data_IF_062693301133
#
_entry.id   IF_062693301133
#
_cell.length_a   1.000
_cell.length_b   1.000
_cell.length_c   1.000
_cell.angle_alpha   90.00
_cell.angle_beta   90.00
_cell.angle_gamma   90.00
#
_symmetry.space_group_name_H-M   'P 1'
#
loop_
_entity.id
_entity.type
_entity.pdbx_description
1 polymer ?
#
# COMPACT_ATOMS: atom_id res chain seq x y z
N UNK A 1 9.59 -10.53 24.46
CA UNK A 1 10.01 -11.37 23.13
C UNK A 1 9.45 -10.12 22.52
N UNK A 2 10.33 -10.00 21.07
CA UNK A 2 10.22 -8.84 19.68
C UNK A 2 9.23 -9.79 18.96
N UNK A 3 8.09 -8.56 19.05
CA UNK A 3 6.93 -8.74 17.80
C UNK A 3 7.18 -8.62 16.62
N UNK A 4 7.47 -10.39 16.19
CA UNK A 4 8.03 -10.31 14.85
C UNK A 4 6.81 -9.94 13.74
N UNK A 5 6.51 -8.45 13.36
CA UNK A 5 5.35 -8.67 12.60
C UNK A 5 5.00 -10.25 11.50
N UNK A 6 4.15 -10.85 11.41
CA UNK A 6 3.84 -12.27 10.89
C UNK A 6 3.28 -12.07 9.30
N UNK A 7 4.17 -12.20 8.56
CA UNK A 7 4.18 -12.11 6.98
C UNK A 7 3.71 -13.61 6.89
N UNK A 8 2.51 -13.72 5.89
CA UNK A 8 2.06 -14.85 5.17
C UNK A 8 2.92 -15.50 4.44
N UNK A 9 3.37 -16.97 3.98
CA UNK A 9 4.12 -17.30 3.15
C UNK A 9 3.51 -16.70 1.57
N UNK A 10 2.38 -16.75 1.37
CA UNK A 10 1.70 -16.56 0.48
C UNK A 10 1.05 -14.86 0.25
N UNK A 11 0.56 -14.51 -0.88
CA UNK A 11 -0.53 -13.41 -1.17
C UNK A 11 -1.56 -14.01 -0.41
N UNK A 12 -2.21 -13.67 0.90
CA UNK A 12 -3.74 -14.27 0.95
C UNK A 12 -4.80 -12.86 0.29
N UNK A 13 -5.91 -13.96 -0.55
CA UNK A 13 -7.07 -13.09 -1.07
C UNK A 13 -6.50 -12.27 -2.28
N UNK A 14 -6.92 -11.64 -2.46
CA UNK A 14 -6.80 -10.29 -3.99
C UNK A 14 -7.14 -11.13 -4.96
N UNK A 15 -7.41 -12.21 -5.03
CA UNK A 15 -7.49 -12.89 -6.39
C UNK A 15 -7.83 -11.53 -7.41
N UNK A 16 -8.70 -11.49 -7.40
CA UNK A 16 -9.59 -9.90 -8.44
C UNK A 16 -8.22 -9.26 -9.08
N UNK A 17 -7.77 -8.47 -7.54
CA UNK A 17 -6.80 -7.58 -8.13
C UNK A 17 -5.58 -7.92 -8.88
N UNK A 18 -5.04 -9.24 -8.40
CA UNK A 18 -4.10 -10.35 -9.13
C UNK A 18 -4.61 -10.71 -11.03
N UNK A 19 -5.97 -11.13 -10.27
CA UNK A 19 -6.47 -11.13 -12.16
C UNK A 19 -6.19 -9.92 -13.09
N UNK A 20 -6.66 -8.87 -12.17
CA UNK A 20 -6.75 -7.25 -13.04
C UNK A 20 -5.17 -6.62 -13.37
N UNK A 21 -4.12 -7.50 -12.53
CA UNK A 21 -2.82 -7.14 -12.36
C UNK A 21 -1.83 -8.12 -13.65
N UNK A 22 -2.45 -9.06 -13.66
CA UNK A 22 -2.28 -10.42 -15.17
C UNK A 22 -2.65 -9.75 -16.24
N UNK A 23 -4.34 -9.05 -16.07
CA UNK A 23 -4.52 -8.78 -17.22
C UNK A 23 -3.63 -7.49 -18.09
N UNK A 24 -3.53 -6.58 -17.10
CA UNK A 24 -2.59 -5.48 -17.61
C UNK A 24 -1.09 -5.89 -18.00
N UNK A 25 -0.59 -7.09 -17.50
CA UNK A 25 0.46 -7.52 -17.60
C UNK A 25 0.69 -8.39 -19.22
N UNK A 26 -0.54 -8.39 -19.76
CA UNK A 26 -1.05 -9.51 -21.04
C UNK A 26 -1.39 -8.73 -22.10
N UNK A 27 -2.05 -7.20 -21.56
CA UNK A 27 -1.77 -6.43 -22.93
C UNK A 27 -1.21 -6.00 -23.36
N UNK A 28 -1.65 -5.69 -24.74
CA UNK A 28 -1.30 -4.61 -25.99
C UNK A 28 -1.32 -3.34 -26.06
N UNK A 29 -0.99 -2.94 -24.64
CA UNK A 29 -1.35 -1.65 -24.66
C UNK A 29 -0.51 -1.36 -23.13
N UNK A 30 0.64 -0.22 -23.22
CA UNK A 30 0.14 0.57 -21.54
C UNK A 30 -1.27 0.59 -20.67
N UNK A 31 -0.46 0.33 -19.72
CA UNK A 31 -1.88 0.86 -18.44
C UNK A 31 -1.38 1.20 -17.65
N UNK A 32 -1.85 2.47 -17.16
CA UNK A 32 -2.21 2.98 -16.27
C UNK A 32 -2.97 2.56 -14.66
N UNK A 33 -2.35 2.22 -13.77
CA UNK A 33 -3.06 0.97 -12.46
C UNK A 33 -3.00 1.79 -11.68
N UNK A 34 -4.22 2.69 -10.80
CA UNK A 34 -4.24 3.05 -9.39
C UNK A 34 -4.58 1.77 -8.06
N UNK A 35 -3.78 2.10 -7.39
CA UNK A 35 -4.02 1.12 -6.30
C UNK A 35 -4.62 1.84 -4.32
N UNK A 36 -5.49 2.30 -4.43
CA UNK A 36 -5.90 3.20 -3.46
C UNK A 36 -6.51 2.12 -2.33
N UNK A 37 -6.91 3.02 -1.18
CA UNK A 37 -7.54 2.24 0.14
C UNK A 37 -6.98 2.86 1.21
N UNK A 38 -7.74 2.37 2.31
CA UNK A 38 -7.25 2.66 3.98
C UNK A 38 -5.55 2.73 3.82
N UNK A 39 -4.79 3.17 5.14
CA UNK A 39 -3.78 2.89 5.27
C UNK A 39 -3.24 1.40 6.00
N UNK A 40 -2.69 0.89 5.73
CA UNK A 40 -2.44 -0.58 6.60
C UNK A 40 -3.12 -1.70 5.67
N UNK A 41 -3.68 -1.27 4.76
CA UNK A 41 -4.54 -2.71 3.95
C UNK A 41 -3.60 -3.41 3.11
N UNK A 42 -2.84 -2.98 2.79
CA UNK A 42 -1.40 -4.46 2.24
C UNK A 42 -1.68 -3.50 1.00
N UNK A 43 -1.32 -2.18 0.54
CA UNK A 43 -1.20 -1.83 -1.09
C UNK A 43 0.10 -1.84 -1.90
N UNK A 44 0.80 -1.98 -0.95
CA UNK A 44 2.40 -2.00 -1.00
C UNK A 44 2.82 -3.32 -1.27
N UNK A 45 2.44 -4.13 -0.41
CA UNK A 45 2.73 -5.60 -0.03
C UNK A 45 2.23 -6.21 -1.35
N UNK A 46 0.64 -6.11 -1.56
CA UNK A 46 -0.31 -6.57 -2.72
C UNK A 46 0.68 -6.06 -4.57
N UNK A 47 1.47 -5.17 -4.35
CA UNK A 47 2.19 -5.13 -5.63
C UNK A 47 3.30 -5.71 -5.44
N UNK A 48 4.28 -5.69 -4.35
CA UNK A 48 5.58 -5.90 -4.09
C UNK A 48 5.37 -7.36 -4.32
N UNK A 49 4.22 -8.53 -3.96
CA UNK A 49 4.68 -9.79 -3.12
C UNK A 49 3.96 -9.91 -5.45
N UNK A 50 3.13 -9.21 -6.01
CA UNK A 50 2.77 -9.70 -6.99
C UNK A 50 4.18 -9.58 -8.16
N UNK A 51 4.63 -8.48 -8.19
CA UNK A 51 5.96 -8.40 -9.01
C UNK A 51 7.23 -8.47 -8.50
N UNK A 52 7.27 -9.35 -7.41
CA UNK A 52 8.41 -10.59 -6.39
C UNK A 52 9.38 -9.33 -6.26
N UNK A 53 8.92 -7.85 -6.27
CA UNK A 53 10.02 -6.44 -5.70
C UNK A 53 10.80 -6.58 -7.27
N UNK A 54 10.13 -7.27 -8.49
CA UNK A 54 10.65 -6.89 -9.71
C UNK A 54 10.32 -6.14 -10.40
N UNK A 55 10.89 -4.28 -10.31
CA UNK A 55 10.90 -3.35 -10.94
C UNK A 55 11.54 -2.82 -12.04
N UNK A 56 11.34 -2.31 -12.88
CA UNK A 56 11.93 -1.46 -13.93
C UNK A 56 12.47 -0.01 -13.05
N UNK A 57 11.43 0.44 -12.57
CA UNK A 57 11.67 1.89 -11.51
C UNK A 57 10.45 1.46 -10.30
N UNK A 58 11.33 2.27 -9.28
CA UNK A 58 10.53 2.38 -8.43
C UNK A 58 10.51 3.88 -6.91
N UNK A 59 9.68 3.94 -6.93
CA UNK A 59 9.56 5.45 -6.20
C UNK A 59 8.75 5.20 -5.29
N UNK A 60 9.30 5.67 -3.75
CA UNK A 60 8.40 5.95 -2.95
C UNK A 60 8.23 7.69 -2.18
N UNK A 61 6.95 8.06 -2.24
CA UNK A 61 7.22 9.19 -1.58
C UNK A 61 7.34 9.92 -0.40
N UNK A 62 7.82 10.40 0.45
CA UNK A 62 8.68 10.99 1.46
C UNK A 62 7.37 11.47 2.30
N UNK A 63 7.37 11.55 3.18
CA UNK A 63 6.08 12.44 4.32
C UNK A 63 7.03 13.49 4.66
N UNK A 64 6.30 14.59 4.32
CA UNK A 64 6.17 15.72 5.10
C UNK A 64 8.08 16.34 4.71
N UNK A 65 8.26 16.38 3.08
CA UNK A 65 9.32 16.49 2.62
C UNK A 65 9.07 17.92 1.60
N UNK A 66 10.13 18.70 1.27
CA UNK A 66 9.82 19.52 0.44
C UNK A 66 10.24 18.86 -0.86
N UNK A 67 10.10 19.84 -2.10
CA UNK A 67 10.12 19.40 -3.82
C UNK A 67 11.19 18.50 -3.63
N UNK A 68 12.54 19.67 -3.64
CA UNK A 68 13.88 19.51 -3.85
C UNK A 68 14.03 17.95 -3.25
N UNK A 69 13.41 18.34 -1.68
CA UNK A 69 14.23 16.26 -0.96
C UNK A 69 13.65 15.24 -2.23
N UNK A 70 12.34 15.44 -2.43
CA UNK A 70 11.59 14.33 -3.39
C UNK A 70 12.41 14.82 -4.68
N UNK A 71 12.49 15.44 -5.00
CA UNK A 71 13.23 15.21 -6.47
C UNK A 71 14.83 14.33 -6.36
N UNK A 72 15.22 14.94 -5.01
CA UNK A 72 16.53 14.40 -5.04
C UNK A 72 16.75 12.36 -4.47
N UNK A 73 15.58 12.04 -3.79
CA UNK A 73 15.26 10.85 -4.03
C UNK A 73 15.11 10.29 -4.77
N UNK A 74 14.10 11.14 -6.13
CA UNK A 74 14.09 10.04 -6.72
C UNK A 74 15.10 10.08 -8.40
N UNK A 75 15.93 10.96 -8.10
CA UNK A 75 17.40 11.21 -8.45
C UNK A 75 18.19 10.08 -8.08
N UNK A 76 18.17 9.68 -7.07
CA UNK A 76 18.88 8.49 -6.39
C UNK A 76 18.10 7.12 -7.09
N UNK A 77 16.60 7.14 -6.99
CA UNK A 77 16.26 6.12 -7.37
C UNK A 77 16.46 5.68 -8.67
N UNK A 78 16.35 6.71 -9.79
CA UNK A 78 17.01 6.74 -11.36
C UNK A 78 18.65 6.03 -11.22
N UNK A 79 19.00 6.87 -9.84
CA UNK A 79 20.51 6.24 -9.94
C UNK A 79 20.92 4.45 -10.00
N UNK A 80 20.14 4.29 -9.09
CA UNK A 80 19.78 3.06 -8.41
C UNK A 80 19.03 1.99 -9.19
N UNK A 81 18.32 2.45 -10.35
CA UNK A 81 17.77 1.81 -11.90
C UNK A 81 18.73 1.19 -12.78
N UNK A 82 19.33 2.55 -13.09
CA UNK A 82 19.71 3.20 -14.52
C UNK A 82 21.45 2.70 -14.26
N UNK A 83 22.09 3.12 -13.12
CA UNK A 83 23.37 2.20 -12.85
C UNK A 83 23.83 3.68 -13.36
N UNK A 84 23.71 4.70 -13.68
CA UNK A 84 24.25 6.06 -14.34
C UNK A 84 24.35 6.52 -12.68
N UNK A 85 25.44 7.95 -13.02
CA UNK A 85 25.44 8.91 -11.97
C UNK A 85 24.88 9.36 -11.52
N UNK A 86 24.24 9.71 -10.94
CA UNK A 86 23.11 10.97 -9.87
C UNK A 86 22.96 12.19 -10.58
N UNK A 87 21.81 12.53 -11.57
CA UNK A 87 21.84 13.92 -11.81
C UNK A 87 20.88 14.79 -10.99
N UNK A 88 20.81 16.16 -10.66
CA UNK A 88 20.22 17.03 -10.19
C UNK A 88 18.95 17.00 -11.64
N UNK A 89 17.81 17.61 -10.46
CA UNK A 89 16.99 17.75 -11.25
C UNK A 89 16.21 19.29 -10.71
N UNK A 90 15.62 20.08 -12.01
CA UNK A 90 15.54 21.56 -11.36
C UNK A 90 13.89 21.26 -11.09
N UNK A 91 12.98 20.32 -11.81
CA UNK A 91 11.70 20.73 -11.23
C UNK A 91 11.51 18.95 -11.79
N UNK A 92 10.25 18.45 -11.75
CA UNK A 92 9.25 16.89 -12.09
C UNK A 92 9.19 16.99 -13.42
N UNK A 93 9.79 17.35 -14.58
CA UNK A 93 9.82 17.79 -15.56
C UNK A 93 10.98 17.31 -16.32
N UNK A 94 12.31 17.64 -15.73
CA UNK A 94 13.27 17.12 -15.81
C UNK A 94 13.21 15.83 -15.25
N UNK A 95 12.63 15.61 -14.29
CA UNK A 95 12.76 14.28 -13.51
C UNK A 95 12.17 13.58 -14.20
N UNK A 96 11.15 13.38 -14.66
CA UNK A 96 10.13 12.87 -15.70
C UNK A 96 10.93 12.08 -16.99
N UNK A 97 11.65 12.89 -17.36
CA UNK A 97 11.95 13.18 -18.77
C UNK A 97 13.80 12.27 -18.88
N UNK A 98 14.09 12.60 -17.69
CA UNK A 98 14.99 11.17 -17.02
C UNK A 98 15.01 9.82 -16.89
N UNK A 99 13.76 9.96 -16.35
CA UNK A 99 12.88 8.45 -15.98
C UNK A 99 12.92 8.08 -18.03
N UNK A 100 12.00 8.59 -18.17
CA UNK A 100 11.80 8.55 -19.79
C UNK A 100 12.97 7.92 -20.76
N UNK A 101 13.88 8.65 -20.76
CA UNK A 101 15.07 8.16 -21.11
C UNK A 101 15.74 6.90 -20.59
N UNK A 102 15.50 6.54 -19.35
CA UNK A 102 16.35 5.58 -18.90
C UNK A 102 15.46 4.61 -19.16
N UNK A 103 14.10 5.01 -19.52
CA UNK A 103 12.78 3.40 -19.41
C UNK A 103 13.06 3.22 -21.09
N UNK A 104 13.61 4.20 -22.05
CA UNK A 104 13.77 4.02 -23.45
C UNK A 104 15.30 3.07 -23.75
N UNK A 105 16.13 3.13 -22.63
CA UNK A 105 17.50 2.07 -22.52
C UNK A 105 17.17 0.65 -22.69
N UNK A 106 15.65 0.36 -22.03
CA UNK A 106 15.46 -0.82 -21.78
C UNK A 106 14.76 -1.37 -22.89
N UNK A 107 14.96 -2.97 -22.96
CA UNK A 107 14.16 -3.94 -23.95
C UNK A 107 13.04 -3.72 -24.54
N UNK A 108 12.57 -3.62 -25.43
CA UNK A 108 11.01 -2.95 -25.78
C UNK A 108 10.26 -4.52 -25.76
N UNK A 109 10.78 -5.43 -25.79
CA UNK A 109 10.37 -7.11 -25.73
C UNK A 109 9.56 -7.73 -24.65
N UNK A 110 9.21 -6.57 -23.88
CA UNK A 110 8.59 -6.91 -22.49
C UNK A 110 8.14 -5.84 -21.61
N UNK A 111 7.17 -5.95 -20.89
CA UNK A 111 6.26 -5.02 -20.01
C UNK A 111 7.43 -4.42 -19.05
N UNK A 112 7.59 -3.11 -18.90
CA UNK A 112 8.80 -2.25 -17.99
C UNK A 112 7.55 -1.61 -17.28
N UNK A 113 7.66 -2.25 -15.81
CA UNK A 113 7.04 -1.95 -14.32
C UNK A 113 7.69 -1.03 -13.92
N UNK A 114 6.49 0.49 -13.75
CA UNK A 114 6.75 1.18 -13.73
C UNK A 114 6.09 1.59 -11.96
N UNK A 115 6.57 1.14 -10.96
CA UNK A 115 5.95 1.71 -9.15
C UNK A 115 6.09 2.92 -8.19
N UNK A 116 5.22 3.72 -8.52
CA UNK A 116 5.30 4.94 -7.91
C UNK A 116 4.42 4.92 -6.44
N UNK A 117 4.72 4.62 -5.02
CA UNK A 117 4.54 4.51 -3.81
C UNK A 117 3.77 5.94 -3.52
N UNK A 118 2.71 6.37 -2.66
CA UNK A 118 2.60 7.23 -1.96
C UNK A 118 2.80 8.05 -2.42
N UNK A 119 1.79 8.20 -3.58
CA UNK A 119 1.78 9.44 -4.74
C UNK A 119 1.48 10.99 -3.42
N UNK A 120 0.40 10.95 -2.61
CA UNK A 120 -0.10 11.90 -1.89
C UNK A 120 1.06 13.00 -1.50
N UNK A 121 2.11 12.18 -1.31
CA UNK A 121 2.91 12.81 -0.38
C UNK A 121 4.04 13.33 -0.99
N UNK A 122 3.94 12.69 -2.47
CA UNK A 122 5.16 13.80 -3.24
C UNK A 122 4.60 14.92 -4.70
N UNK A 123 3.33 14.99 -4.17
CA UNK A 123 2.66 16.30 -4.50
C UNK A 123 2.45 17.24 -3.56
N UNK A 124 3.41 17.73 -3.41
CA UNK A 124 3.90 19.16 -2.65
C UNK A 124 2.77 20.60 -2.64
N UNK A 125 2.97 21.20 -2.05
CA UNK A 125 2.20 22.48 -1.97
C UNK A 125 3.11 23.49 -2.93
N UNK A 126 2.40 24.06 -4.00
CA UNK A 126 2.71 24.49 -5.55
C UNK A 126 4.20 23.29 -6.36
N UNK A 127 3.88 22.15 -6.31
CA UNK A 127 4.45 21.15 -6.72
C UNK A 127 3.71 21.19 -8.22
N UNK A 128 4.83 20.75 -9.39
CA UNK A 128 4.36 20.52 -11.05
C UNK A 128 4.51 18.92 -11.10
N UNK A 129 4.48 18.20 -9.72
CA UNK A 129 4.11 16.91 -10.05
C UNK A 129 3.51 16.29 -10.76
N UNK A 130 1.69 16.42 -11.06
CA UNK A 130 0.96 16.10 -11.48
C UNK A 130 1.20 16.32 -12.88
N UNK A 131 0.79 17.60 -12.90
CA UNK A 131 1.48 17.94 -14.45
C UNK A 131 2.41 17.71 -15.16
N UNK A 132 3.55 17.04 -14.61
CA UNK A 132 4.60 16.78 -14.98
C UNK A 132 4.48 14.83 -15.65
N UNK A 133 3.63 14.23 -14.14
CA UNK A 133 3.09 12.92 -14.62
C UNK A 133 2.01 12.91 -15.84
N UNK A 134 1.58 14.08 -16.11
CA UNK A 134 0.59 14.13 -16.86
C UNK A 134 1.34 14.47 -18.14
N UNK A 135 2.13 15.02 -18.27
CA UNK A 135 2.88 15.44 -19.69
C UNK A 135 3.49 13.61 -19.93
N UNK A 136 4.47 13.34 -18.85
CA UNK A 136 4.77 11.91 -19.29
C UNK A 136 4.42 10.99 -19.71
N UNK A 137 3.33 10.52 -19.03
CA UNK A 137 1.82 9.86 -19.45
C UNK A 137 0.91 10.10 -21.02
N UNK A 138 0.77 11.36 -21.39
CA UNK A 138 0.05 11.48 -22.41
C UNK A 138 1.21 12.04 -23.60
N UNK A 139 2.69 12.36 -22.87
CA UNK A 139 3.23 12.89 -23.96
C UNK A 139 4.11 11.32 -24.88
N UNK A 140 4.23 10.69 -23.32
CA UNK A 140 5.01 9.19 -24.11
C UNK A 140 4.74 7.87 -23.50
N UNK A 141 4.27 7.86 -22.33
CA UNK A 141 3.92 6.10 -21.87
C UNK A 141 2.86 6.07 -22.81
N UNK A 142 1.78 6.40 -22.56
CA UNK A 142 0.75 6.22 -23.39
C UNK A 142 0.35 5.88 -24.81
N UNK A 143 1.60 6.46 -25.34
CA UNK A 143 1.87 5.85 -26.94
C UNK A 143 2.70 4.47 -26.93
N UNK A 144 2.77 4.09 -25.99
CA UNK A 144 3.56 2.82 -26.22
C UNK A 144 2.60 1.56 -25.78
N UNK A 145 3.26 0.29 -25.81
CA UNK A 145 2.27 -0.57 -25.45
C UNK A 145 3.16 -1.68 -24.27
N UNK A 146 4.04 -1.04 -23.92
CA UNK A 146 5.38 -1.83 -22.88
C UNK A 146 5.60 -1.37 -21.51
N UNK A 147 4.18 -0.58 -21.21
CA UNK A 147 4.13 0.40 -19.80
C UNK A 147 3.64 0.14 -19.04
N UNK A 148 3.52 -0.71 -17.74
CA UNK A 148 2.41 -0.61 -16.80
C UNK A 148 3.23 0.34 -15.77
N UNK A 149 2.24 1.49 -15.58
CA UNK A 149 2.46 2.16 -14.44
C UNK A 149 1.53 2.15 -13.51
N UNK A 150 2.30 1.71 -12.03
CA UNK A 150 0.98 1.18 -10.84
C UNK A 150 1.73 2.57 -10.15
N UNK A 151 0.38 3.41 -9.47
CA UNK A 151 0.72 4.39 -8.86
C UNK A 151 -0.06 3.81 -7.18
N UNK A 152 -0.24 4.38 -5.98
CA UNK A 152 -0.40 3.72 -4.81
C UNK A 152 -0.55 5.42 -3.90
N UNK A 153 -1.61 5.14 -2.74
CA UNK A 153 -1.87 6.10 -2.00
C UNK A 153 -2.67 6.14 -1.30
N UNK A 154 -2.52 6.20 0.55
CA UNK A 154 -3.32 5.78 1.15
C UNK A 154 -4.35 7.27 1.41
N UNK A 155 -4.26 8.36 1.16
CA UNK A 155 -4.93 9.62 0.90
C UNK A 155 -6.34 9.26 -0.37
N UNK A 156 -7.14 8.39 -0.02
CA UNK A 156 -8.33 7.86 -1.36
C UNK A 156 -8.93 9.67 -1.89
N UNK A 157 -9.21 10.59 -0.68
CA UNK A 157 -9.68 12.37 -1.51
C UNK A 157 -8.58 12.38 -2.35
N UNK A 158 -7.30 12.55 -2.49
CA UNK A 158 -6.43 13.05 -3.36
C UNK A 158 -5.97 11.91 -4.48
N UNK A 159 -6.16 10.83 -4.38
CA UNK A 159 -5.91 10.08 -5.43
C UNK A 159 -7.29 9.96 -6.40
N UNK A 160 -8.75 10.63 -5.72
CA UNK A 160 -9.63 10.70 -6.48
C UNK A 160 -10.10 12.57 -6.95
N UNK A 161 -9.95 13.43 -6.27
CA UNK A 161 -9.23 14.72 -6.59
C UNK A 161 -8.36 14.73 -7.79
N UNK A 162 -7.03 14.26 -7.63
CA UNK A 162 -6.28 14.37 -8.76
C UNK A 162 -5.67 13.33 -10.02
N UNK A 163 -5.69 12.62 -9.46
CA UNK A 163 -6.01 11.33 -10.71
C UNK A 163 -7.43 10.66 -11.33
N UNK A 164 -8.52 10.60 -10.22
CA UNK A 164 -9.45 10.29 -10.82
C UNK A 164 -10.69 10.90 -11.33
N UNK A 165 -11.35 12.10 -10.79
CA UNK A 165 -12.09 12.72 -10.89
C UNK A 165 -11.67 14.01 -11.47
N UNK A 166 -10.70 13.98 -12.12
CA UNK A 166 -9.49 15.28 -12.18
C UNK A 166 -10.04 15.67 -14.03
N UNK A 167 -11.06 16.79 -14.16
CA UNK A 167 -11.37 16.83 -15.68
C UNK A 167 -9.66 17.63 -16.38
N UNK A 168 -8.68 17.41 -15.63
CA UNK A 168 -7.41 17.32 -16.21
C UNK A 168 -6.68 16.28 -17.38
N UNK A 169 -5.37 16.41 -17.85
CA UNK A 169 -5.14 15.76 -18.61
C UNK A 169 -5.14 14.13 -18.45
N UNK A 170 -5.08 13.76 -16.99
CA UNK A 170 -5.29 12.71 -16.50
C UNK A 170 -6.76 11.96 -16.94
N UNK A 171 -7.75 12.90 -16.74
CA UNK A 171 -9.57 11.86 -16.96
C UNK A 171 -9.39 10.99 -18.11
N UNK A 172 -9.93 9.82 -17.74
CA UNK A 172 -9.74 8.51 -18.69
C UNK A 172 -8.72 8.41 -19.04
N UNK A 173 -7.56 8.48 -18.02
CA UNK A 173 -6.12 7.69 -18.35
C UNK A 173 -6.15 6.68 -17.57
N UNK A 174 -6.43 6.88 -16.35
CA UNK A 174 -6.15 5.64 -15.86
C UNK A 174 -7.20 4.09 -16.57
N UNK A 175 -6.05 3.66 -16.42
CA UNK A 175 -6.84 1.84 -17.26
C UNK A 175 -7.64 0.73 -16.46
N UNK A 176 -6.99 1.15 -14.87
CA UNK A 176 -7.06 0.22 -14.07
C UNK A 176 -7.57 1.01 -12.68
N UNK A 177 -8.42 0.39 -11.35
CA UNK A 177 -8.55 1.16 -10.18
C UNK A 177 -8.79 0.01 -9.77
N UNK A 178 -8.10 -0.34 -8.72
CA UNK A 178 -7.73 -0.94 -7.62
C UNK A 178 -8.23 -0.59 -6.32
N UNK A 179 -9.38 -1.17 -5.67
CA UNK A 179 -9.78 -0.06 -4.71
C UNK A 179 -9.71 -1.11 -3.50
N UNK A 180 -8.16 -1.13 -2.70
CA UNK A 180 -8.82 -2.26 -1.69
C UNK A 180 -9.04 -2.17 -0.54
N UNK A 181 -10.07 -3.72 -0.19
CA UNK A 181 -11.08 -3.22 1.14
C UNK A 181 -9.99 -4.12 2.40
N UNK A 182 -10.55 -4.00 3.27
CA UNK A 182 -10.47 -4.89 4.39
C UNK A 182 -10.93 -6.68 4.25
N UNK A 183 -9.80 -7.00 4.58
CA UNK A 183 -9.77 -8.63 4.24
C UNK A 183 -11.46 -8.91 5.04
N UNK A 184 -12.22 -10.10 4.31
CA UNK A 184 -13.39 -10.84 4.65
C UNK A 184 -13.17 -11.25 5.79
N UNK A 185 -13.97 -12.14 5.99
CA UNK A 185 -14.00 -12.91 7.70
C UNK A 185 -13.03 -14.54 6.34
N UNK A 186 -13.71 -14.65 5.82
CA UNK A 186 -12.87 -16.15 4.95
C UNK A 186 -11.36 -15.48 4.40
N UNK A 187 -11.12 -15.10 4.15
CA UNK A 187 -9.42 -14.06 3.93
C UNK A 187 -8.86 -14.62 5.08
N UNK A 188 -9.70 -13.54 6.26
CA UNK A 188 -8.76 -13.89 7.64
C UNK A 188 -8.56 -15.49 8.17
N UNK A 189 -9.34 -16.48 7.80
CA UNK A 189 -9.30 -17.67 7.89
C UNK A 189 -8.59 -18.32 7.17
N UNK A 190 -8.71 -17.88 5.91
CA UNK A 190 -7.09 -18.17 5.29
C UNK A 190 -6.27 -17.99 5.67
N UNK A 191 -5.91 -16.49 6.07
CA UNK A 191 -4.70 -15.82 6.74
C UNK A 191 -4.29 -16.60 7.67
N UNK A 192 -5.01 -17.08 9.00
CA UNK A 192 -4.68 -17.89 10.00
C UNK A 192 -4.10 -19.15 9.69
N UNK A 193 -5.25 -19.58 8.58
CA UNK A 193 -4.41 -21.30 7.97
C UNK A 193 -3.15 -21.24 7.09
N UNK A 194 -2.54 -20.19 6.96
CA UNK A 194 -1.15 -20.01 6.17
C UNK A 194 -0.26 -20.24 7.23
N UNK A 195 -0.55 -19.82 8.58
CA UNK A 195 0.61 -19.79 9.65
C UNK A 195 0.09 -21.20 10.35
N UNK A 196 -0.88 -22.42 9.73
CA UNK A 196 -1.00 -23.61 10.49
C UNK A 196 -1.81 -23.47 12.21
N UNK A 197 -2.60 -22.01 12.16
CA UNK A 197 -2.88 -21.63 13.30
C UNK A 197 -3.97 -22.56 14.02
N UNK A 198 -4.14 -22.95 15.60
CA UNK A 198 -4.66 -23.95 15.84
C UNK A 198 -6.34 -22.98 16.53
N UNK A 199 -6.49 -21.86 16.06
CA UNK A 199 -7.80 -21.20 16.35
C UNK A 199 -8.71 -22.06 15.57
N UNK A 200 -9.88 -21.81 16.03
CA UNK A 200 -11.39 -22.06 15.93
C UNK A 200 -11.64 -21.15 15.19
N UNK A 201 -12.77 -21.49 14.35
CA UNK A 201 -13.46 -20.60 13.81
C UNK A 201 -13.90 -19.14 14.43
N UNK A 202 -14.47 -19.56 16.14
CA UNK A 202 -14.97 -18.45 16.60
C UNK A 202 -14.06 -17.83 17.04
N UNK A 203 -12.65 -18.06 17.15
CA UNK A 203 -11.44 -17.43 17.52
C UNK A 203 -11.27 -16.34 16.48
N UNK A 204 -11.19 -16.88 14.95
CA UNK A 204 -10.77 -16.38 13.97
C UNK A 204 -11.97 -15.18 14.06
N UNK A 205 -12.91 -15.48 14.15
CA UNK A 205 -14.34 -14.31 13.89
C UNK A 205 -14.05 -13.31 15.19
N UNK A 206 -13.47 -13.84 16.79
CA UNK A 206 -13.23 -12.86 17.10
C UNK A 206 -12.11 -11.69 16.80
N UNK A 207 -11.01 -12.36 16.18
CA UNK A 207 -9.58 -11.88 16.23
C UNK A 207 -10.14 -10.89 14.74
N UNK A 208 -10.82 -11.46 14.23
CA UNK A 208 -11.55 -10.41 12.42
C UNK A 208 -12.45 -9.17 13.38
N UNK A 209 -13.41 -9.77 14.51
CA UNK A 209 -13.63 -8.06 14.76
C UNK A 209 -13.13 -7.17 15.48
N UNK A 210 -12.20 -7.34 16.08
CA UNK A 210 -10.80 -7.18 16.98
C UNK A 210 -9.99 -6.33 15.80
N UNK A 211 -9.92 -6.60 14.96
CA UNK A 211 -9.00 -6.14 13.98
C UNK A 211 -10.02 -5.71 12.53
N UNK A 212 -10.53 -5.61 12.52
CA UNK A 212 -11.66 -5.16 11.19
C UNK A 212 -11.04 -5.70 10.28
N UNK A 213 -10.73 -7.41 9.62
CA UNK A 213 -10.13 -7.56 8.76
C UNK A 213 -8.85 -6.64 7.80
N UNK A 214 -8.23 -5.86 8.80
CA UNK A 214 -6.94 -5.10 8.30
C UNK A 214 -5.67 -5.66 8.53
N UNK A 215 -4.92 -6.09 7.78
CA UNK A 215 -3.89 -7.08 7.22
C UNK A 215 -2.99 -6.77 8.31
N UNK A 216 -2.59 -5.51 8.08
CA UNK A 216 -1.44 -4.79 9.16
C UNK A 216 -1.72 -5.41 10.57
N UNK A 217 -3.47 -5.21 11.50
CA UNK A 217 -3.24 -5.43 12.04
C UNK A 217 -3.30 -6.91 12.70
N UNK A 218 -3.60 -7.75 11.70
CA UNK A 218 -3.69 -9.56 11.86
C UNK A 218 -2.00 -9.57 12.10
N UNK A 219 -1.17 -8.79 11.22
CA UNK A 219 0.24 -9.55 11.12
C UNK A 219 1.03 -9.18 12.45
N UNK A 220 0.31 -8.66 13.24
CA UNK A 220 0.77 -7.99 14.80
C UNK A 220 0.25 -9.26 15.68
N UNK A 221 -0.40 -10.33 15.32
CA UNK A 221 -1.03 -10.94 16.21
C UNK A 221 -0.43 -12.52 15.92
N UNK A 222 0.01 -12.70 16.75
CA UNK A 222 0.61 -14.07 16.83
C UNK A 222 -0.55 -15.36 16.45
N UNK A 223 -0.57 -16.19 15.40
CA UNK A 223 -1.48 -17.40 15.44
C UNK A 223 -1.49 -18.66 15.99
N UNK A 224 -0.08 -18.61 16.96
CA UNK A 224 -0.42 -19.95 17.62
C UNK A 224 -0.40 -19.45 18.66
N UNK A 225 -1.42 -18.28 19.68
CA UNK A 225 -1.44 -17.77 21.13
C UNK A 225 -3.04 -17.40 21.30
N UNK A 226 -3.73 -18.10 21.94
CA UNK A 226 -5.27 -17.48 22.18
C UNK A 226 -5.44 -15.74 21.95
N UNK A 227 -6.85 -15.63 21.52
CA UNK A 227 -7.19 -14.26 21.44
C UNK A 227 -6.64 -13.55 22.62
N UNK A 228 -7.08 -14.01 23.97
CA UNK A 228 -7.07 -13.15 24.83
C UNK A 228 -5.28 -12.99 25.18
N UNK A 229 -4.77 -13.90 24.85
CA UNK A 229 -3.04 -13.74 24.95
C UNK A 229 -2.78 -12.47 23.82
N UNK A 230 -3.39 -12.44 22.64
CA UNK A 230 -2.84 -11.57 21.68
C UNK A 230 -3.77 -10.26 22.17
N UNK A 231 -4.41 -10.34 22.56
CA UNK A 231 -5.05 -9.02 22.94
C UNK A 231 -4.30 -8.14 24.28
N UNK A 232 -3.77 -9.17 25.24
CA UNK A 232 -2.97 -8.86 26.09
C UNK A 232 -2.02 -8.09 25.30
N UNK A 233 -1.16 -9.03 24.53
CA UNK A 233 0.07 -8.66 24.48
C UNK A 233 0.06 -7.64 23.06
N UNK A 234 -1.16 -7.10 22.36
CA UNK A 234 -0.98 -5.77 21.52
C UNK A 234 -1.46 -4.53 22.48
N UNK A 235 -2.37 -5.00 23.67
CA UNK A 235 -2.75 -3.64 24.37
C UNK A 235 -2.44 -3.41 25.73
N UNK A 236 -2.26 -4.52 26.52
CA UNK A 236 -1.55 -4.24 28.04
C UNK A 236 -0.37 -4.41 28.00
N UNK A 237 0.57 -5.08 27.79
CA UNK A 237 1.65 -5.33 27.70
C UNK A 237 2.71 -3.79 26.69
N UNK A 238 2.22 -4.07 25.41
CA UNK A 238 2.82 -2.53 24.61
C UNK A 238 2.47 -1.33 25.55
N UNK A 239 1.28 -1.37 26.30
CA UNK A 239 0.97 0.21 27.07
C UNK A 239 1.85 0.24 28.04
N UNK A 240 2.19 -0.36 28.95
CA UNK A 240 3.68 -0.54 30.02
C UNK A 240 4.82 -0.15 29.73
N UNK A 241 5.35 -0.91 28.02
CA UNK A 241 6.72 -0.46 27.32
C UNK A 241 7.07 1.12 27.07
N UNK A 242 5.69 1.53 26.23
CA UNK A 242 5.92 2.45 25.23
C UNK A 242 5.00 3.72 26.58
N UNK A 243 5.66 4.05 27.58
CA UNK A 243 5.64 5.04 28.04
C UNK A 243 6.01 6.40 27.43
N UNK A 244 6.85 6.67 26.90
CA UNK A 244 7.66 7.54 26.01
C UNK A 244 7.10 7.83 24.53
N UNK A 245 5.79 6.71 24.20
CA UNK A 245 6.22 7.55 22.45
C UNK A 245 4.64 6.82 22.39
N UNK A 246 3.75 7.22 22.89
CA UNK A 246 2.16 6.06 23.00
C UNK A 246 1.32 7.87 22.45
N UNK A 247 1.85 8.70 21.53
CA UNK A 247 0.04 9.88 21.36
C UNK A 247 -0.02 9.29 20.08
N UNK A 248 0.61 8.49 19.18
CA UNK A 248 0.04 8.55 18.04
C UNK A 248 -1.09 6.52 17.63
N UNK A 249 -0.58 5.56 18.56
CA UNK A 249 -0.76 4.33 18.39
C UNK A 249 -1.94 4.06 19.31
N UNK A 250 -2.24 4.61 20.54
CA UNK A 250 -3.48 4.37 21.48
C UNK A 250 -4.57 5.11 20.85
N UNK A 251 -4.64 6.45 20.40
CA UNK A 251 -5.62 7.17 20.35
C UNK A 251 -6.43 6.39 19.17
N UNK A 252 -5.61 5.72 18.54
CA UNK A 252 -6.81 5.26 17.01
C UNK A 252 -7.04 3.85 17.42
N UNK A 253 -6.54 2.94 18.44
CA UNK A 253 -7.19 1.95 18.70
C UNK A 253 -8.12 1.74 20.09
N UNK A 254 -8.03 3.14 20.81
CA UNK A 254 -8.76 3.37 21.65
C UNK A 254 -9.88 4.23 20.88
N UNK A 255 -10.44 4.79 19.79
CA UNK A 255 -11.32 5.30 19.38
C UNK A 255 -12.37 4.02 18.31
N UNK A 256 -11.51 2.94 18.63
CA UNK A 256 -12.20 1.48 18.09
C UNK A 256 -12.63 1.35 18.91
N UNK A 257 -11.90 0.78 20.23
CA UNK A 257 -12.31 0.36 21.38
C UNK A 257 -13.81 0.60 22.05
N UNK A 258 -13.99 1.82 22.40
CA UNK A 258 -14.85 2.42 23.15
C UNK A 258 -16.13 1.51 23.09
N UNK A 259 -16.63 1.20 21.92
CA UNK A 259 -17.99 0.08 21.37
C UNK A 259 -17.20 -0.99 22.13
N UNK A 260 -16.20 -1.63 22.18
CA UNK A 260 -15.90 -3.07 22.17
C UNK A 260 -15.66 -3.02 23.64
N UNK A 261 -15.04 -2.18 24.49
CA UNK A 261 -15.41 -2.41 25.80
C UNK A 261 -16.48 -2.58 26.32
N UNK A 262 -17.86 -1.75 25.45
CA UNK A 262 -18.89 -1.84 26.13
C UNK A 262 -19.65 -3.15 25.57
N UNK A 263 -19.40 -4.19 24.53
CA UNK A 263 -19.55 -5.22 24.06
C UNK A 263 -18.64 -6.55 25.33
N UNK A 264 -17.83 -6.12 25.48
CA UNK A 264 -16.70 -7.32 26.66
C UNK A 264 -17.40 -7.20 28.00
N UNK A 265 -18.07 -5.63 28.44
CA UNK A 265 -19.18 -5.93 29.31
C UNK A 265 -20.40 -6.53 29.29
N UNK A 266 -21.01 -6.21 27.76
CA UNK A 266 -21.87 -7.40 28.29
C UNK A 266 -21.59 -8.67 28.34
N UNK A 267 -20.58 -9.12 27.59
CA UNK A 267 -20.32 -10.48 27.66
C UNK A 267 -19.81 -11.37 29.27
N UNK A 268 -19.01 -10.14 30.19
CA UNK A 268 -19.08 -10.84 30.84
C UNK A 268 -20.12 -10.52 32.39
N UNK A 269 -20.87 -10.16 31.89
CA UNK A 269 -22.53 -10.11 32.81
C UNK A 269 -23.87 -10.84 32.16
N UNK A 270 -23.19 -11.63 31.07
CA UNK A 270 -24.01 -13.33 30.90
C UNK A 270 -23.52 -13.98 31.76
N UNK A 271 -22.33 -14.27 31.85
CA UNK A 271 -21.46 -15.64 32.39
C UNK A 271 -21.46 -15.18 33.95
N UNK A 272 -22.41 -14.45 34.56
CA UNK A 272 -22.26 -14.19 36.08
C UNK A 272 -23.92 -14.64 36.74
N UNK A 273 -24.57 -15.06 36.13
CA UNK A 273 -26.28 -15.07 35.93
C UNK A 273 -26.54 -16.26 35.99
#
# INVERSE_FOLDING_TARGET
MENTVQIPPVLIGRHDECATLKECMASNRSEFVIVCGRRRIGKTFLVDQFFENRYDFSFVGKHKTKTQTQLNYFAKAIQKYSGQKQKTYADWYDAFDALEYYLETLPVNRKKIIFIDEMPWIDTQRSTFVSALENFWNGWANRRYDIVLIASGSATSWMADKLIDNQGGLHNRITRRLYLEPFTLSETEEYFKSFDSPLTRYDILQCYMFTGGIPFYLSLMNPQMSVAQNIDMLFFIRAHRCAGNMTNYTAHCLLMWIPISRLLKFCTTINTA
#
